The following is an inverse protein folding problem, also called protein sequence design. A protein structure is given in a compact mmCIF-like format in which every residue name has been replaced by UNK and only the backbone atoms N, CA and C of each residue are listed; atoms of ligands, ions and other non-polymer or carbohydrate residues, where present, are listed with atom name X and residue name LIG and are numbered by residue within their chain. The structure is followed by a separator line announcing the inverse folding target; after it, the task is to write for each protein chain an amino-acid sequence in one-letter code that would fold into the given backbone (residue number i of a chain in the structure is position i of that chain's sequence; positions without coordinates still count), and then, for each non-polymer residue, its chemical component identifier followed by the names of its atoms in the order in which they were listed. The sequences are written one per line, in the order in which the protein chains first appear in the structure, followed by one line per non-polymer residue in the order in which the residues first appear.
data_IF_306862094022
#
_entry.id   IF_306862094022
#
_cell.length_a   1.000
_cell.length_b   1.000
_cell.length_c   1.000
_cell.angle_alpha   90.00
_cell.angle_beta   90.00
_cell.angle_gamma   90.00
#
_symmetry.space_group_name_H-M   'P 1'
#
loop_
_entity.id
_entity.type
_entity.pdbx_description
1 polymer ?
#
# COMPACT_ATOMS: atom_id res chain seq x y z
N UNK A 1 0.97 12.20 13.70
CA UNK A 1 0.79 13.55 12.42
C UNK A 1 2.54 13.89 11.93
N UNK A 2 2.78 14.93 13.24
CA UNK A 2 3.73 16.20 13.01
C UNK A 2 5.03 15.58 12.11
N UNK A 3 5.76 14.27 12.61
CA UNK A 3 6.39 13.65 11.77
C UNK A 3 6.27 13.69 10.03
N UNK A 4 4.99 12.93 9.79
CA UNK A 4 4.85 13.34 8.50
C UNK A 4 4.96 14.68 7.40
N UNK A 5 4.61 15.63 8.14
CA UNK A 5 4.17 16.96 7.93
C UNK A 5 5.49 17.56 7.80
N UNK A 6 6.78 17.03 8.42
CA UNK A 6 8.16 17.47 8.64
C UNK A 6 8.69 16.45 8.04
N UNK A 7 8.35 15.80 7.39
CA UNK A 7 9.12 14.83 6.11
C UNK A 7 8.53 15.35 4.47
N UNK A 8 7.59 15.91 4.91
CA UNK A 8 6.63 16.59 3.43
C UNK A 8 7.68 17.76 3.24
N UNK A 9 7.56 18.79 4.45
CA UNK A 9 8.54 19.93 4.19
C UNK A 9 9.95 19.86 3.76
N UNK A 10 10.31 18.87 4.26
CA UNK A 10 11.71 18.25 3.41
C UNK A 10 11.98 17.99 2.33
N UNK A 11 10.76 17.51 1.59
CA UNK A 11 10.86 16.66 0.20
C UNK A 11 10.68 18.12 -0.35
N UNK A 12 9.82 18.78 -0.15
CA UNK A 12 9.54 20.07 -1.03
C UNK A 12 10.72 20.89 -0.76
N UNK A 13 11.19 21.33 0.08
CA UNK A 13 12.59 22.19 -0.27
C UNK A 13 13.46 21.35 -0.85
N UNK A 14 14.04 20.13 -1.24
CA UNK A 14 14.70 19.21 -1.99
C UNK A 14 14.16 19.06 -3.29
N UNK A 15 12.83 19.31 -4.03
CA UNK A 15 12.50 19.01 -4.99
C UNK A 15 11.79 17.31 -5.12
N UNK A 16 11.99 16.51 -4.12
CA UNK A 16 11.57 15.05 -3.76
C UNK A 16 10.08 15.36 -3.67
N UNK A 17 9.77 14.00 -4.85
CA UNK A 17 8.15 13.71 -4.97
C UNK A 17 7.57 12.61 -3.85
N UNK A 18 6.73 13.26 -2.96
CA UNK A 18 6.20 11.75 -1.73
C UNK A 18 5.47 10.42 -2.59
N UNK A 19 5.59 9.29 -2.21
CA UNK A 19 4.60 8.39 -2.09
C UNK A 19 4.03 7.77 -1.02
N UNK A 20 3.24 7.93 -1.05
CA UNK A 20 1.89 7.43 -0.16
C UNK A 20 1.94 5.42 -0.28
N UNK A 21 2.11 4.81 0.82
CA UNK A 21 1.97 3.05 0.66
C UNK A 21 0.66 3.56 1.74
N UNK A 22 -0.59 2.46 1.61
CA UNK A 22 -1.21 2.17 2.77
C UNK A 22 -2.03 1.08 2.36
N UNK A 23 -1.90 0.08 3.38
CA UNK A 23 -2.22 -1.51 3.45
C UNK A 23 -3.66 -1.10 3.78
N UNK A 24 -4.67 -1.53 3.34
CA UNK A 24 -6.18 -1.10 3.67
C UNK A 24 -6.53 -2.87 4.84
N UNK A 25 -6.98 -2.22 5.47
CA UNK A 25 -7.29 -3.58 6.55
C UNK A 25 -8.71 -3.23 7.25
N UNK A 26 -9.34 -4.12 8.13
CA UNK A 26 -10.22 -4.08 9.00
C UNK A 26 -10.25 -2.85 9.93
N UNK A 27 -9.33 -2.38 10.24
CA UNK A 27 -8.71 -1.62 11.09
C UNK A 27 -9.01 -0.07 10.69
N UNK A 28 -8.75 -0.03 9.20
CA UNK A 28 -8.70 1.02 8.62
C UNK A 28 -9.79 1.24 7.06
N UNK A 29 -10.06 0.04 6.85
CA UNK A 29 -11.38 0.59 5.82
C UNK A 29 -12.14 1.32 5.49
N UNK A 30 -12.56 1.64 6.57
CA UNK A 30 -13.59 2.54 7.17
C UNK A 30 -12.96 3.97 7.11
N UNK A 31 -11.72 4.12 7.28
CA UNK A 31 -11.32 5.95 7.71
C UNK A 31 -11.39 6.66 6.57
N UNK A 32 -11.81 8.02 6.63
CA UNK A 32 -11.71 9.21 5.63
C UNK A 32 -10.06 9.68 5.40
N UNK A 33 -9.46 8.95 4.77
CA UNK A 33 -7.95 9.34 4.47
C UNK A 33 -7.68 10.89 3.43
N UNK A 34 -9.12 11.18 2.91
CA UNK A 34 -8.89 12.13 1.30
C UNK A 34 -7.90 13.23 1.42
N UNK A 35 -8.28 13.89 2.86
CA UNK A 35 -8.26 15.48 3.27
C UNK A 35 -6.64 15.36 4.02
N UNK A 36 -6.14 14.36 4.62
CA UNK A 36 -5.41 14.12 4.70
C UNK A 36 -3.79 13.76 3.70
N UNK A 37 -4.42 13.20 2.90
CA UNK A 37 -3.53 12.75 1.13
C UNK A 37 -3.58 14.17 0.57
N UNK A 38 -4.38 14.43 0.46
CA UNK A 38 -4.24 15.93 -0.33
C UNK A 38 -2.86 17.19 0.56
N UNK A 39 -3.21 17.02 1.76
CA UNK A 39 -2.48 18.15 2.48
C UNK A 39 -1.08 17.39 2.86
N UNK A 40 -1.05 16.19 2.57
CA UNK A 40 0.61 15.92 2.21
C UNK A 40 1.31 15.47 0.53
N UNK A 41 0.54 16.12 -0.01
CA UNK A 41 0.56 16.43 -1.59
C UNK A 41 1.30 15.08 -2.36
N UNK A 42 0.84 14.24 -1.66
CA UNK A 42 1.32 12.73 -2.30
C UNK A 42 1.54 12.64 -4.14
N UNK A 43 1.99 12.91 -4.83
CA UNK A 43 2.47 12.49 -5.88
C UNK A 43 2.00 11.22 -6.45
N UNK A 44 2.03 10.14 -5.64
CA UNK A 44 1.11 9.15 -5.66
C UNK A 44 1.00 8.33 -4.18
N UNK A 45 -0.57 7.66 -4.14
CA UNK A 45 -1.05 7.14 -3.21
C UNK A 45 -1.18 5.93 -3.97
N UNK A 46 -0.53 5.15 -3.33
CA UNK A 46 -0.37 3.29 -3.07
C UNK A 46 -1.91 2.71 -2.40
N UNK A 47 -2.69 2.65 -2.41
CA UNK A 47 -3.75 1.54 -1.45
C UNK A 47 -3.54 -0.07 -2.10
N UNK A 48 -3.18 -0.71 -0.88
CA UNK A 48 -2.91 -2.24 -1.24
C UNK A 48 -3.75 -2.68 -0.23
N UNK A 49 -4.91 -3.76 -0.67
CA UNK A 49 -5.58 -4.79 0.35
C UNK A 49 -4.62 -5.44 0.74
N UNK A 50 -4.94 -5.97 2.25
CA UNK A 50 -4.07 -6.51 3.04
C UNK A 50 -4.57 -7.98 2.73
N UNK A 51 -3.03 -8.69 2.28
CA UNK A 51 -2.64 -9.84 1.38
C UNK A 51 -1.78 -10.81 2.64
N UNK A 52 -3.15 -12.36 2.85
CA UNK A 52 -2.22 -13.28 3.31
C UNK A 52 -1.75 -14.27 2.66
N UNK A 53 -0.35 -14.60 2.87
CA UNK A 53 0.87 -15.16 2.24
C UNK A 53 1.17 -16.44 3.21
N UNK A 54 1.14 -17.74 2.45
CA UNK A 54 1.17 -18.64 2.80
C UNK A 54 2.14 -18.75 3.54
N UNK A 55 2.46 -19.49 4.84
CA UNK A 55 3.88 -19.75 5.56
C UNK A 55 4.65 -18.42 6.13
N UNK A 56 4.51 -17.21 5.55
CA UNK A 56 4.55 -16.09 6.14
C UNK A 56 4.09 -15.08 7.29
N UNK A 57 2.68 -14.69 7.20
CA UNK A 57 1.42 -14.35 7.68
C UNK A 57 0.27 -14.93 8.06
N UNK A 58 0.34 -15.95 8.30
CA UNK A 58 -1.20 -16.33 7.59
C UNK A 58 -1.54 -17.66 9.58
N UNK A 59 -0.67 -17.73 10.50
CA UNK A 59 -1.36 -18.46 11.64
C UNK A 59 -0.53 -17.76 13.10
N UNK A 60 -0.57 -18.07 14.21
CA UNK A 60 0.30 -17.69 15.28
C UNK A 60 1.29 -18.42 15.24
N UNK A 61 1.85 -18.94 14.67
CA UNK A 61 2.89 -19.77 14.54
C UNK A 61 4.03 -18.58 13.34
N UNK A 62 3.48 -18.01 12.68
CA UNK A 62 4.50 -17.14 11.91
C UNK A 62 4.79 -16.02 12.61
N UNK A 63 5.31 -15.34 12.44
CA UNK A 63 6.30 -14.01 12.94
C UNK A 63 4.81 -12.68 13.11
N UNK A 64 4.31 -13.03 11.63
CA UNK A 64 2.94 -12.47 12.00
C UNK A 64 1.72 -12.93 11.40
N UNK A 65 0.42 -12.64 11.98
CA UNK A 65 -0.62 -12.95 11.54
C UNK A 65 -1.60 -11.86 11.27
N UNK A 66 -2.03 -11.88 9.89
CA UNK A 66 -2.73 -11.03 9.17
C UNK A 66 -4.46 -11.48 9.21
N UNK A 67 -5.01 -12.85 9.51
CA UNK A 67 -6.25 -13.40 9.76
C UNK A 67 -7.13 -12.32 10.24
N UNK A 68 -6.98 -12.02 11.32
CA UNK A 68 -8.17 -11.08 12.06
C UNK A 68 -8.15 -9.73 11.35
N UNK A 69 -7.09 -9.19 10.71
CA UNK A 69 -7.46 -7.77 9.82
C UNK A 69 -7.66 -7.73 8.63
N UNK A 70 -8.03 -9.28 7.61
CA UNK A 70 -8.44 -9.44 6.50
C UNK A 70 -9.90 -8.41 6.06
N UNK A 71 -9.82 -8.04 5.21
CA UNK A 71 -11.12 -7.73 4.35
C UNK A 71 -11.56 -8.12 2.62
N UNK A 72 -13.07 -8.23 2.38
CA UNK A 72 -13.34 -8.98 1.63
C UNK A 72 -12.87 -8.18 -0.06
N UNK A 73 -13.19 -8.26 -1.05
CA UNK A 73 -12.79 -7.80 -2.26
C UNK A 73 -14.06 -6.21 -2.09
N UNK A 74 -15.38 -6.13 -1.59
CA UNK A 74 -16.36 -5.68 -1.48
C UNK A 74 -16.01 -4.63 -0.45
N UNK A 75 -15.07 -4.68 0.34
CA UNK A 75 -15.01 -4.05 1.22
C UNK A 75 -13.84 -2.36 0.73
N UNK A 76 -12.86 -3.12 0.49
CA UNK A 76 -12.19 -2.51 -0.54
C UNK A 76 -12.28 -2.18 -1.74
N UNK A 77 -13.20 -2.45 -2.66
CA UNK A 77 -14.11 -1.71 -4.03
C UNK A 77 -14.55 -0.46 -2.95
N UNK A 78 -15.09 -0.67 -1.89
CA UNK A 78 -16.00 0.83 -1.17
C UNK A 78 -15.28 1.36 -0.32
N UNK A 79 -13.61 1.21 -0.32
CA UNK A 79 -13.06 1.94 0.19
C UNK A 79 -11.95 2.88 -0.91
N UNK A 80 -11.78 2.05 -2.17
CA UNK A 80 -11.53 2.52 -3.43
C UNK A 80 -12.63 3.76 -4.19
N UNK A 81 -14.18 3.49 -3.85
CA UNK A 81 -14.74 4.03 -4.61
C UNK A 81 -14.81 5.61 -3.96
N UNK A 82 -14.52 5.02 -2.46
CA UNK A 82 -14.63 6.73 -1.46
C UNK A 82 -13.44 7.66 -1.76
N UNK A 83 -12.16 6.75 -2.65
CA UNK A 83 -11.19 7.66 -2.57
C UNK A 83 -10.62 8.20 -4.04
N UNK A 84 -10.87 7.23 -4.61
CA UNK A 84 -10.89 7.63 -6.28
C UNK A 84 -11.14 9.06 -7.16
N UNK A 85 -11.52 10.08 -6.19
CA UNK A 85 -11.77 11.51 -6.91
C UNK A 85 -10.52 12.07 -6.65
N UNK A 86 -9.36 11.12 -6.15
CA UNK A 86 -8.06 11.85 -6.02
C UNK A 86 -7.16 11.38 -6.69
N UNK A 87 -6.78 12.23 -7.96
CA UNK A 87 -5.68 12.22 -8.84
C UNK A 87 -4.39 11.22 -8.72
N UNK A 88 -3.99 11.41 -7.12
CA UNK A 88 -2.65 10.63 -6.94
C UNK A 88 -3.37 8.84 -6.56
N UNK A 89 -4.40 8.64 -6.92
CA UNK A 89 -4.86 7.41 -5.91
C UNK A 89 -4.27 5.97 -7.01
N UNK A 90 -4.02 5.49 -6.71
CA UNK A 90 -3.98 3.82 -7.48
C UNK A 90 -3.99 2.41 -6.45
N UNK A 91 -4.99 2.12 -6.78
CA UNK A 91 -5.86 0.78 -5.82
C UNK A 91 -4.69 -0.24 -6.66
N UNK A 92 -4.73 -1.10 -5.55
CA UNK A 92 -3.68 -2.61 -6.11
C UNK A 92 -4.40 -3.60 -4.83
N UNK A 93 -5.68 -4.14 -5.50
CA UNK A 93 -6.20 -5.50 -4.88
C UNK A 93 -4.94 -6.88 -4.99
N UNK A 94 -5.58 -7.70 -3.86
CA UNK A 94 -4.90 -9.13 -4.07
C UNK A 94 -4.93 -9.83 -5.14
N UNK A 95 -6.03 -9.73 -6.20
CA UNK A 95 -5.56 -9.82 -7.71
C UNK A 95 -4.87 -9.07 -8.74
N UNK A 96 -4.45 -7.99 -8.49
CA UNK A 96 -4.00 -7.46 -9.28
C UNK A 96 -2.57 -7.50 -8.77
N UNK A 97 -2.25 -7.31 -7.32
CA UNK A 97 -1.12 -7.55 -6.78
C UNK A 97 -0.31 -9.39 -7.17
N UNK A 98 -1.11 -9.95 -7.42
CA UNK A 98 -0.74 -11.44 -7.68
C UNK A 98 -0.64 -11.77 -9.29
N UNK A 99 -0.72 -11.01 -9.47
CA UNK A 99 -0.37 -11.00 -11.50
C UNK A 99 0.81 -9.83 -11.70
N UNK A 100 0.81 -8.91 -11.01
CA UNK A 100 2.11 -7.46 -11.47
C UNK A 100 2.98 -7.14 -10.77
N UNK A 101 3.15 -8.09 -9.75
CA UNK A 101 4.30 -7.76 -8.24
C UNK A 101 5.46 -9.03 -8.79
N UNK A 102 6.88 -7.70 -8.35
CA UNK A 102 8.09 -7.70 -9.24
C UNK A 102 8.78 -7.65 -8.03
N UNK A 103 8.96 -8.04 -6.88
CA UNK A 103 9.53 -8.07 -5.68
C UNK A 103 11.18 -8.85 -5.86
N UNK A 104 12.33 -8.34 -5.45
CA UNK A 104 13.73 -9.20 -5.49
C UNK A 104 14.11 -9.14 -3.93
N UNK A 105 14.47 -10.84 -3.99
CA UNK A 105 15.44 -11.08 -2.14
C UNK A 105 16.48 -10.87 -2.26
N UNK A 106 17.19 -10.70 -1.54
CA UNK A 106 18.33 -10.84 -0.96
C UNK A 106 18.90 -12.35 -0.70
N UNK A 107 18.99 -12.85 -1.43
CA UNK A 107 19.61 -14.44 -1.58
C UNK A 107 20.00 -15.38 -0.53
N UNK A 108 19.58 -15.83 0.24
CA UNK A 108 20.03 -16.99 0.93
C UNK A 108 18.56 -17.72 1.60
N UNK A 109 18.32 -18.55 0.78
CA UNK A 109 17.52 -19.83 1.04
C UNK A 109 15.72 -19.68 1.51
N UNK A 110 15.11 -20.31 0.35
CA UNK A 110 13.72 -20.41 0.52
C UNK A 110 12.59 -19.41 0.23
N UNK A 111 11.79 -19.29 -0.53
CA UNK A 111 10.62 -18.18 -1.13
C UNK A 111 10.60 -17.81 -2.55
N UNK A 112 9.26 -18.08 -2.89
CA UNK A 112 9.70 -17.18 -4.48
C UNK A 112 9.15 -16.11 -4.54
N UNK A 113 9.94 -15.21 -3.72
CA UNK A 113 9.80 -13.66 -4.46
C UNK A 113 9.91 -13.25 -5.75
N UNK A 114 8.68 -13.21 -6.33
CA UNK A 114 8.18 -13.37 -7.85
C UNK A 114 8.75 -11.45 -8.03
N UNK A 115 9.38 -11.42 -9.26
CA UNK A 115 10.54 -10.05 -9.48
C UNK A 115 10.61 -9.41 -10.96
N UNK A 116 10.59 -7.53 -11.01
CA UNK A 116 11.08 -7.40 -11.93
C UNK A 116 10.78 -5.41 -11.79
N UNK A 117 10.16 -4.74 -12.76
CA UNK A 117 9.99 -3.31 -12.73
C UNK A 117 9.04 -2.69 -13.74
N UNK A 118 8.45 -1.17 -13.68
CA UNK A 118 8.17 -0.42 -14.72
C UNK A 118 8.91 0.84 -14.46
N UNK A 119 9.21 1.21 -15.47
CA UNK A 119 9.65 2.51 -15.73
C UNK A 119 8.80 3.76 -15.58
N UNK A 120 8.95 5.06 -14.88
CA UNK A 120 8.34 6.25 -15.20
C UNK A 120 9.29 7.56 -16.08
N UNK A 121 9.36 7.30 -17.01
CA UNK A 121 9.57 8.32 -17.98
C UNK A 121 8.80 9.20 -18.48
N UNK A 122 9.01 10.55 -17.97
CA UNK A 122 7.79 11.26 -18.12
C UNK A 122 7.63 12.11 -16.55
#
# INVERSE_FOLDING_TARGET
MAQLFRIRDRCRRHGVKIKLNTVVCRDNVGEPMAARVAELDAFRWKAFQVLRVAGENDSGWTLRDVRRFEIADAEFDAFCARHRHLACFVPESNCVMANNYLLAGRGRRRGPFVLSSSEAKG
#
